data_IF_370494038076
#
_entry.id   IF_370494038076
#
_cell.length_a   1.000
_cell.length_b   1.000
_cell.length_c   1.000
_cell.angle_alpha   90.00
_cell.angle_beta   90.00
_cell.angle_gamma   90.00
#
_symmetry.space_group_name_H-M   'P 1'
#
loop_
_entity.id
_entity.type
_entity.pdbx_description
1 polymer ?
#
# COMPACT_ATOMS: atom_id res chain seq x y z
N UNK A 1 -56.20 -11.38 6.32
CA UNK A 1 -55.18 -10.53 5.81
C UNK A 1 -54.84 -9.18 6.27
N UNK A 2 -55.62 -8.24 6.99
CA UNK A 2 -55.15 -7.35 7.77
C UNK A 2 -53.58 -7.60 8.42
N UNK A 3 -53.71 -8.42 9.32
CA UNK A 3 -52.41 -8.54 10.39
C UNK A 3 -51.07 -8.72 9.29
N UNK A 4 -51.49 -9.57 8.68
CA UNK A 4 -50.23 -10.45 7.58
C UNK A 4 -49.63 -8.92 6.77
N UNK A 5 -50.73 -7.92 6.18
CA UNK A 5 -50.12 -6.99 5.80
C UNK A 5 -49.41 -5.68 6.41
N UNK A 6 -49.94 -5.72 7.50
CA UNK A 6 -49.77 -4.41 8.55
C UNK A 6 -47.83 -5.48 9.00
N UNK A 7 -47.83 -6.91 9.40
CA UNK A 7 -46.67 -7.50 9.66
C UNK A 7 -45.74 -7.51 8.79
N UNK A 8 -45.55 -7.38 7.39
CA UNK A 8 -45.08 -7.41 5.91
C UNK A 8 -44.80 -5.91 6.19
N UNK A 9 -45.54 -4.79 6.18
CA UNK A 9 -45.24 -3.41 5.92
C UNK A 9 -44.10 -2.59 6.71
N UNK A 10 -44.34 -3.42 8.13
CA UNK A 10 -43.21 -3.29 9.65
C UNK A 10 -41.96 -3.76 8.97
N UNK A 11 -41.93 -4.97 8.58
CA UNK A 11 -40.93 -5.87 8.29
C UNK A 11 -40.11 -5.29 6.94
N UNK A 12 -40.66 -4.87 6.02
CA UNK A 12 -39.74 -4.22 4.91
C UNK A 12 -39.67 -2.90 5.31
N UNK A 13 -39.91 -2.07 6.18
CA UNK A 13 -39.70 -0.67 7.17
C UNK A 13 -38.79 -1.05 7.39
N UNK A 14 -38.21 -1.59 8.50
CA UNK A 14 -36.80 -2.42 9.55
C UNK A 14 -35.85 -2.73 8.56
N UNK A 15 -36.14 -3.05 7.22
CA UNK A 15 -35.35 -3.72 6.40
C UNK A 15 -34.79 -2.45 5.73
N UNK A 16 -35.51 -1.44 5.32
CA UNK A 16 -35.35 0.02 4.59
C UNK A 16 -34.10 1.02 5.47
N UNK A 17 -34.48 0.89 7.14
CA UNK A 17 -34.08 1.21 7.80
C UNK A 17 -33.11 0.62 8.09
N UNK A 18 -32.22 -0.64 8.33
CA UNK A 18 -31.25 -1.09 8.49
C UNK A 18 -30.19 -1.44 6.96
N UNK A 19 -31.01 -0.60 5.98
CA UNK A 19 -30.29 -1.11 4.82
C UNK A 19 -29.75 0.82 4.55
N UNK A 20 -30.76 1.82 5.11
CA UNK A 20 -29.93 2.94 5.34
C UNK A 20 -28.93 3.30 6.39
N UNK A 21 -28.35 2.43 7.00
CA UNK A 21 -27.49 2.68 8.02
C UNK A 21 -26.05 1.84 7.84
N UNK A 22 -26.11 1.10 6.95
CA UNK A 22 -25.29 0.14 5.76
C UNK A 22 -24.63 0.93 4.52
N UNK A 23 -25.35 2.32 4.40
CA UNK A 23 -24.62 3.33 3.63
C UNK A 23 -23.46 3.91 4.59
N UNK A 24 -22.26 2.66 4.61
CA UNK A 24 -21.25 3.62 5.57
C UNK A 24 -20.78 5.13 4.66
N UNK A 25 -20.85 5.77 5.28
CA UNK A 25 -20.85 6.72 4.64
C UNK A 25 -19.42 7.17 4.20
N UNK A 26 -19.24 7.02 2.87
CA UNK A 26 -17.89 7.15 1.83
C UNK A 26 -17.42 8.14 1.87
N UNK A 27 -16.13 8.34 2.81
CA UNK A 27 -15.18 9.41 2.99
C UNK A 27 -15.06 10.22 2.03
N UNK A 28 -15.15 11.58 2.32
CA UNK A 28 -15.49 12.54 1.55
C UNK A 28 -14.71 13.21 1.12
N UNK A 29 -14.16 13.01 0.18
CA UNK A 29 -12.27 12.96 -0.55
C UNK A 29 -12.71 14.23 -0.92
N UNK A 30 -11.35 15.10 -0.66
CA UNK A 30 -10.87 16.43 -0.99
C UNK A 30 -9.69 16.55 -1.44
N UNK A 31 -9.89 16.97 -2.65
CA UNK A 31 -8.69 17.56 -3.05
C UNK A 31 -7.59 18.85 -2.44
N UNK A 32 -6.28 18.64 -1.74
CA UNK A 32 -5.40 19.44 -0.61
C UNK A 32 -4.57 19.06 -1.05
N UNK A 33 -3.43 20.39 -1.30
CA UNK A 33 -1.88 20.53 -1.05
C UNK A 33 -1.85 19.74 0.39
N UNK A 34 -0.83 18.48 0.01
CA UNK A 34 -0.37 17.85 0.93
C UNK A 34 1.32 18.12 1.12
N UNK A 35 1.99 18.36 2.07
CA UNK A 35 3.35 17.95 2.46
C UNK A 35 3.90 16.24 2.71
N UNK A 36 3.99 15.39 1.71
CA UNK A 36 4.86 14.03 2.35
C UNK A 36 5.94 14.12 2.58
N UNK A 37 6.40 13.19 3.94
CA UNK A 37 7.64 13.22 4.52
C UNK A 37 8.25 12.22 4.54
N UNK A 38 9.82 12.56 4.18
CA UNK A 38 10.30 10.92 5.10
C UNK A 38 11.45 11.65 6.04
N UNK A 39 10.70 11.38 6.85
CA UNK A 39 11.87 12.15 8.16
C UNK A 39 12.50 10.87 9.05
N UNK A 40 13.17 11.74 9.60
CA UNK A 40 13.77 10.76 10.81
C UNK A 40 12.91 10.26 12.04
N UNK A 41 12.92 9.71 12.53
CA UNK A 41 11.94 9.38 13.59
C UNK A 41 12.58 8.95 14.97
N UNK A 42 13.70 9.05 15.27
CA UNK A 42 14.89 8.74 16.25
C UNK A 42 15.17 7.10 16.31
N UNK A 43 14.70 6.17 15.36
CA UNK A 43 15.66 5.43 15.09
C UNK A 43 16.13 4.61 13.87
N UNK A 44 15.21 5.01 12.59
CA UNK A 44 15.60 4.76 11.42
C UNK A 44 14.66 6.24 10.62
N UNK A 45 14.25 5.87 9.58
CA UNK A 45 13.61 7.11 8.42
C UNK A 45 11.98 6.38 8.48
N UNK A 46 11.16 7.18 8.32
CA UNK A 46 9.79 6.96 8.61
C UNK A 46 8.50 7.76 7.42
N UNK A 47 7.89 7.22 6.32
CA UNK A 47 7.38 7.60 5.62
C UNK A 47 5.65 8.09 6.10
N UNK A 48 5.41 9.70 5.81
CA UNK A 48 3.72 10.15 6.25
C UNK A 48 3.67 11.39 5.22
N UNK A 49 2.73 12.07 5.61
CA UNK A 49 2.12 13.09 5.01
C UNK A 49 1.50 13.99 6.37
N UNK A 50 1.88 15.55 6.27
CA UNK A 50 1.26 16.30 6.96
C UNK A 50 -0.19 16.68 5.73
N UNK A 51 -1.28 17.13 5.95
CA UNK A 51 -2.59 17.56 5.38
C UNK A 51 -2.73 19.04 5.29
N UNK A 52 -3.36 19.72 4.81
CA UNK A 52 -3.23 20.94 4.93
C UNK A 52 -3.97 22.30 5.87
N UNK A 53 -4.46 21.58 7.20
CA UNK A 53 -4.82 21.53 7.78
C UNK A 53 -3.90 21.80 8.87
N UNK A 54 -2.68 20.96 9.00
CA UNK A 54 -1.24 21.31 9.60
C UNK A 54 -0.79 23.09 9.55
N UNK A 55 -0.56 24.01 10.44
CA UNK A 55 0.28 24.95 10.04
C UNK A 55 1.80 24.78 10.64
N UNK A 56 2.04 23.71 10.91
CA UNK A 56 3.36 23.47 11.49
C UNK A 56 3.69 21.75 11.61
N UNK A 57 5.25 21.47 11.21
CA UNK A 57 5.73 20.82 10.74
C UNK A 57 7.27 20.42 11.77
N UNK A 58 7.62 19.73 12.66
CA UNK A 58 8.45 19.69 13.25
C UNK A 58 9.36 18.67 12.88
N UNK A 59 10.82 18.87 12.99
CA UNK A 59 11.61 17.72 12.71
C UNK A 59 12.74 17.69 13.67
N UNK A 60 13.58 16.54 13.97
CA UNK A 60 14.83 15.99 14.74
C UNK A 60 15.83 17.23 13.70
N UNK A 61 16.18 17.82 14.71
CA UNK A 61 17.73 18.47 14.01
C UNK A 61 18.88 17.70 13.46
N UNK A 62 19.86 18.12 13.21
CA UNK A 62 21.17 17.73 12.95
C UNK A 62 20.95 16.30 11.75
N UNK A 63 19.49 16.17 10.98
CA UNK A 63 19.40 14.56 10.28
C UNK A 63 18.59 15.21 9.00
N UNK A 64 18.65 14.56 7.90
CA UNK A 64 18.43 15.11 6.60
C UNK A 64 17.28 14.25 6.43
N UNK A 65 16.05 15.27 6.05
CA UNK A 65 14.96 14.62 5.66
C UNK A 65 14.39 14.93 4.23
N UNK A 66 13.31 14.61 4.37
CA UNK A 66 12.59 15.26 3.12
C UNK A 66 11.26 15.69 3.03
N UNK A 67 10.81 16.66 2.77
CA UNK A 67 9.31 17.07 2.41
C UNK A 67 9.06 17.67 1.06
N UNK A 68 7.98 16.87 0.67
CA UNK A 68 7.40 16.84 -1.08
C UNK A 68 5.95 17.83 -1.15
N UNK A 69 5.90 18.72 -1.89
CA UNK A 69 4.32 19.35 -2.01
C UNK A 69 3.71 18.25 -2.75
N UNK A 70 2.92 17.88 -2.52
CA UNK A 70 2.17 17.33 -4.04
C UNK A 70 0.13 17.45 -3.57
N UNK A 71 -0.78 17.69 -4.50
CA UNK A 71 -1.77 18.03 -4.70
C UNK A 71 -2.41 15.98 -4.46
N UNK A 72 -3.01 16.04 -3.64
CA UNK A 72 -3.70 14.75 -3.56
C UNK A 72 -5.32 14.52 -3.45
N UNK A 73 -5.89 13.46 -3.25
CA UNK A 73 -7.45 13.17 -2.61
C UNK A 73 -6.97 12.88 -0.48
N UNK A 74 -7.57 13.78 -0.10
CA UNK A 74 -7.69 13.41 1.37
C UNK A 74 -9.01 13.36 1.70
N UNK A 75 -8.89 12.19 2.89
CA UNK A 75 -10.18 12.09 3.48
C UNK A 75 -9.97 11.55 5.07
N UNK A 76 -10.66 11.86 5.91
CA UNK A 76 -10.56 11.14 7.47
C UNK A 76 -11.43 10.29 7.69
N UNK A 77 -10.35 9.33 7.97
CA UNK A 77 -11.04 7.82 8.63
C UNK A 77 -11.38 7.89 9.99
N UNK A 78 -12.98 7.75 9.87
CA UNK A 78 -12.88 7.77 11.35
C UNK A 78 -12.81 6.48 12.62
N UNK A 79 -13.01 5.33 11.85
CA UNK A 79 -12.70 4.26 12.50
C UNK A 79 -10.81 4.27 13.40
N UNK A 80 -10.10 4.43 12.48
CA UNK A 80 -8.48 5.23 12.86
C UNK A 80 -8.03 6.41 13.61
N UNK A 81 -9.18 7.35 13.57
CA UNK A 81 -9.00 8.61 13.66
C UNK A 81 -7.82 9.62 13.23
N UNK A 82 -7.33 9.19 12.07
CA UNK A 82 -6.51 9.54 11.00
C UNK A 82 -6.81 10.48 10.15
N UNK A 83 -5.99 11.42 9.02
CA UNK A 83 -6.12 11.47 7.76
C UNK A 83 -5.24 10.44 6.75
N UNK A 84 -6.30 9.99 5.52
CA UNK A 84 -5.49 9.33 4.55
C UNK A 84 -5.10 10.18 3.31
N UNK A 85 -4.63 10.22 2.64
CA UNK A 85 -3.61 10.71 1.35
C UNK A 85 -4.17 9.27 0.42
N UNK A 86 -5.08 9.89 -0.70
CA UNK A 86 -4.80 9.24 -1.70
C UNK A 86 -3.82 9.50 -3.28
N UNK A 87 -2.81 8.76 -2.74
CA UNK A 87 -1.83 9.31 -3.49
C UNK A 87 -1.91 8.09 -4.72
N UNK A 88 -2.50 6.97 -4.87
CA UNK A 88 -2.88 6.11 -5.63
C UNK A 88 -4.09 6.75 -6.82
N UNK A 89 -4.45 7.64 -6.18
CA UNK A 89 -5.89 8.35 -7.91
C UNK A 89 -5.50 9.54 -7.82
N UNK A 90 -4.83 10.23 -7.23
CA UNK A 90 -3.87 11.59 -7.48
C UNK A 90 -3.02 12.17 -6.78
N UNK A 91 -1.53 12.30 -7.21
CA UNK A 91 -0.63 12.55 -6.53
C UNK A 91 0.21 13.73 -7.73
N UNK A 92 -0.15 14.90 -7.81
CA UNK A 92 0.61 15.77 -8.82
C UNK A 92 1.42 16.46 -8.04
N UNK A 93 2.52 16.61 -8.95
CA UNK A 93 3.57 16.61 -7.80
C UNK A 93 3.66 18.61 -8.08
N UNK A 94 3.72 19.47 -6.49
CA UNK A 94 4.02 20.99 -6.84
C UNK A 94 5.57 20.82 -7.48
N UNK A 95 5.56 21.87 -8.25
CA UNK A 95 6.86 22.96 -8.63
C UNK A 95 7.10 23.44 -7.68
N UNK A 96 8.46 24.04 -7.22
CA UNK A 96 8.71 25.30 -6.66
C UNK A 96 9.97 25.04 -6.60
N UNK A 97 10.53 25.83 -5.04
CA UNK A 97 12.01 25.61 -4.63
C UNK A 97 11.37 26.02 -3.10
N UNK A 98 12.28 25.21 -2.04
CA UNK A 98 11.93 25.37 -0.56
C UNK A 98 12.38 26.06 -0.12
N UNK A 99 12.36 27.40 0.25
CA UNK A 99 12.61 28.36 0.81
C UNK A 99 12.91 28.30 2.48
N UNK A 100 14.34 28.36 2.71
CA UNK A 100 14.24 28.24 4.91
C UNK A 100 14.46 29.89 4.93
N UNK A 101 13.91 29.98 6.20
CA UNK A 101 13.55 31.43 6.51
C UNK A 101 14.28 31.49 7.77
N UNK A 102 14.93 32.84 8.25
CA UNK A 102 15.37 32.92 9.63
C UNK A 102 15.00 34.52 9.99
N UNK A 103 14.13 34.65 10.53
CA UNK A 103 14.10 36.50 10.93
C UNK A 103 13.21 36.66 10.20
N UNK A 104 11.74 36.02 9.29
CA UNK A 104 11.62 36.64 7.86
C UNK A 104 12.36 36.45 6.63
N UNK A 105 13.75 36.31 6.63
CA UNK A 105 14.82 36.48 5.67
C UNK A 105 14.99 35.21 5.07
N UNK A 106 15.15 35.12 3.58
CA UNK A 106 15.39 33.78 3.37
C UNK A 106 17.29 33.65 3.19
N UNK A 107 17.33 32.59 3.86
CA UNK A 107 18.54 31.82 4.40
C UNK A 107 19.28 30.88 3.33
N UNK A 108 17.91 30.29 3.14
CA UNK A 108 18.93 29.15 2.03
C UNK A 108 17.37 28.63 1.41
N UNK A 109 17.95 28.49 -0.14
CA UNK A 109 16.54 28.13 -0.92
C UNK A 109 16.81 26.70 -1.75
N UNK A 110 16.38 25.67 -1.58
CA UNK A 110 16.39 23.89 -1.80
C UNK A 110 15.68 23.78 -3.15
N UNK A 111 16.31 23.16 -3.99
CA UNK A 111 15.87 22.48 -5.60
C UNK A 111 15.48 21.57 -4.90
N UNK A 112 14.74 20.89 -5.93
CA UNK A 112 14.47 19.54 -5.67
C UNK A 112 14.73 17.98 -6.11
N UNK A 113 15.55 17.33 -5.12
CA UNK A 113 16.53 16.43 -5.01
C UNK A 113 15.79 15.09 -4.96
N UNK A 114 16.36 13.69 -5.54
CA UNK A 114 16.30 12.72 -5.65
C UNK A 114 16.48 11.90 -4.18
N UNK A 115 15.76 11.22 -3.56
CA UNK A 115 15.82 10.28 -2.76
C UNK A 115 15.24 9.04 -2.54
N UNK A 116 15.40 8.09 -2.05
CA UNK A 116 15.67 6.60 -1.33
C UNK A 116 15.03 6.56 -0.16
N UNK A 117 14.57 5.73 0.22
CA UNK A 117 14.18 4.60 1.52
C UNK A 117 14.49 3.25 1.37
N UNK A 118 15.50 3.04 1.63
CA UNK A 118 16.20 1.36 1.39
C UNK A 118 16.10 1.01 2.81
N UNK A 119 15.36 -0.59 2.67
CA UNK A 119 14.92 -1.45 4.20
C UNK A 119 15.64 -2.36 3.93
N UNK A 120 17.06 -2.36 4.82
CA UNK A 120 17.56 -3.45 4.69
C UNK A 120 17.48 -4.43 5.02
N UNK A 121 16.31 -5.04 5.69
CA UNK A 121 15.85 -6.50 6.55
C UNK A 121 14.22 -6.14 5.92
N UNK A 122 14.01 -5.74 4.94
CA UNK A 122 12.41 -5.51 3.77
C UNK A 122 11.69 -4.85 4.66
N UNK A 123 10.52 -4.51 4.07
CA UNK A 123 9.53 -3.47 4.46
C UNK A 123 9.43 -3.30 5.93
N UNK A 124 8.84 -4.79 6.57
CA UNK A 124 8.29 -5.22 8.13
C UNK A 124 10.00 -5.45 9.09
N UNK A 125 11.08 -4.61 8.55
CA UNK A 125 12.25 -4.42 9.31
C UNK A 125 12.12 -3.52 10.11
N UNK A 126 13.05 -3.32 10.84
CA UNK A 126 12.78 -2.25 11.89
C UNK A 126 13.46 -0.85 11.87
N UNK A 127 14.09 -0.40 10.39
CA UNK A 127 14.55 0.42 10.30
C UNK A 127 15.10 0.73 8.66
N UNK A 128 14.30 1.80 7.96
CA UNK A 128 14.73 2.26 6.55
C UNK A 128 15.92 3.37 7.07
N UNK A 129 16.74 3.05 6.12
CA UNK A 129 17.74 3.64 5.99
C UNK A 129 17.48 5.18 4.81
N UNK A 130 17.83 6.14 5.07
CA UNK A 130 17.80 7.90 3.70
C UNK A 130 18.67 7.93 3.20
N UNK A 131 18.58 7.52 1.68
CA UNK A 131 19.99 7.91 0.53
C UNK A 131 19.45 9.20 -0.35
N UNK A 132 20.17 9.59 -0.59
CA UNK A 132 19.86 10.95 -1.18
C UNK A 132 21.10 11.13 -2.45
N UNK A 133 20.47 11.98 -4.18
CA UNK A 133 21.12 12.20 -5.14
C UNK A 133 21.61 11.13 -5.52
N UNK A 134 22.94 10.97 -5.84
CA UNK A 134 23.25 9.72 -6.95
C UNK A 134 23.59 8.03 -5.57
N UNK A 135 23.78 8.32 -4.50
CA UNK A 135 23.14 7.09 -3.60
C UNK A 135 21.74 6.55 -3.31
N UNK A 136 20.43 7.54 -3.50
CA UNK A 136 19.51 7.48 -3.93
C UNK A 136 19.40 6.71 -5.45
N UNK A 137 19.79 6.94 -6.02
CA UNK A 137 19.63 6.27 -7.86
C UNK A 137 20.42 4.44 -7.57
N UNK A 138 21.49 4.75 -6.78
CA UNK A 138 22.39 3.52 -7.02
C UNK A 138 21.29 2.34 -5.69
N UNK A 139 20.57 3.07 -4.79
CA UNK A 139 20.06 1.92 -3.87
C UNK A 139 19.07 1.63 -4.72
N UNK A 140 17.84 2.42 -5.21
CA UNK A 140 16.56 2.39 -6.18
C UNK A 140 17.26 1.43 -7.57
N UNK A 141 18.46 1.30 -8.24
CA UNK A 141 18.93 0.38 -9.36
C UNK A 141 18.60 -1.04 -8.27
N UNK A 142 19.46 -1.07 -7.12
CA UNK A 142 19.72 -2.47 -6.41
C UNK A 142 18.42 -2.65 -5.99
N UNK A 143 17.50 -2.02 -6.13
CA UNK A 143 15.99 -2.51 -5.54
C UNK A 143 15.18 -3.34 -6.65
N UNK A 144 15.45 -2.27 -7.81
CA UNK A 144 14.54 -2.66 -9.57
C UNK A 144 15.41 -4.15 -9.61
N UNK A 145 16.42 -4.46 -9.52
CA UNK A 145 17.52 -5.69 -10.00
C UNK A 145 16.43 -6.94 -8.97
N UNK A 146 16.48 -6.69 -7.80
CA UNK A 146 15.71 -7.69 -7.02
C UNK A 146 14.61 -7.88 -6.83
N UNK A 147 13.61 -6.88 -7.27
CA UNK A 147 12.72 -7.50 -8.05
C UNK A 147 12.39 -8.19 -9.26
N UNK A 148 13.32 -7.86 -10.17
CA UNK A 148 13.31 -8.28 -11.10
C UNK A 148 13.71 -10.22 -10.96
N UNK A 149 14.32 -10.11 -10.02
CA UNK A 149 14.84 -11.82 -9.91
C UNK A 149 13.99 -12.44 -9.06
N UNK A 150 13.58 -11.81 -8.36
CA UNK A 150 12.20 -12.40 -7.26
C UNK A 150 10.84 -12.77 -8.52
N UNK A 151 10.86 -11.82 -9.28
CA UNK A 151 9.68 -12.53 -10.07
C UNK A 151 9.97 -13.42 -11.20
N UNK A 152 10.97 -13.68 -11.42
CA UNK A 152 11.79 -14.72 -12.70
C UNK A 152 11.77 -16.19 -11.97
N UNK A 153 12.66 -16.09 -10.41
CA UNK A 153 12.42 -17.38 -9.84
C UNK A 153 10.60 -17.62 -9.01
N UNK A 154 9.99 -16.77 -8.60
CA UNK A 154 9.04 -17.08 -8.54
C UNK A 154 7.81 -17.55 -9.62
N UNK A 155 7.97 -16.86 -10.81
CA UNK A 155 7.76 -17.33 -12.51
C UNK A 155 7.80 -18.58 -12.55
N UNK A 156 9.43 -19.17 -12.73
CA UNK A 156 10.02 -20.61 -12.36
C UNK A 156 9.54 -21.67 -11.00
N UNK A 157 9.42 -20.99 -10.48
CA UNK A 157 8.60 -22.14 -9.17
C UNK A 157 6.81 -21.99 -9.59
N UNK A 158 6.48 -21.08 -9.85
CA UNK A 158 4.29 -21.63 -10.29
C UNK A 158 4.47 -22.34 -12.05
N UNK A 159 5.68 -21.86 -12.63
CA UNK A 159 5.82 -23.12 -13.68
C UNK A 159 6.12 -24.94 -13.50
N UNK A 160 6.81 -24.79 -12.58
CA UNK A 160 7.08 -25.88 -11.91
C UNK A 160 5.76 -26.63 -11.33
N UNK A 161 5.04 -25.98 -10.80
CA UNK A 161 3.82 -26.14 -10.23
C UNK A 161 2.82 -26.49 -10.55
N UNK A 162 2.30 -25.90 -12.17
CA UNK A 162 1.69 -26.66 -12.75
C UNK A 162 2.09 -27.78 -13.68
N UNK A 163 3.72 -28.06 -13.77
CA UNK A 163 4.07 -28.82 -14.58
C UNK A 163 3.59 -29.88 -13.33
N UNK A 164 4.11 -30.05 -11.87
CA UNK A 164 3.97 -31.35 -10.94
C UNK A 164 2.13 -31.60 -11.01
N UNK A 165 1.40 -30.17 -10.76
CA UNK A 165 -0.15 -30.66 -10.91
C UNK A 165 -0.57 -31.98 -11.88
N UNK A 166 -0.12 -31.23 -13.16
CA UNK A 166 -0.42 -31.85 -14.00
C UNK A 166 -0.55 -33.48 -14.19
N UNK A 167 1.63 -33.71 -13.70
CA UNK A 167 1.47 -35.04 -13.61
C UNK A 167 0.80 -35.92 -12.47
N UNK A 168 0.55 -35.49 -11.28
CA UNK A 168 -0.19 -35.91 -10.26
C UNK A 168 -1.56 -36.56 -10.91
N UNK A 169 -2.22 -35.32 -12.09
CA UNK A 169 -3.71 -35.78 -12.50
C UNK A 169 -3.36 -36.59 -13.38
N UNK A 170 -2.35 -36.51 -14.14
CA UNK A 170 -2.23 -37.86 -15.00
C UNK A 170 -2.01 -38.71 -14.44
N UNK A 171 -1.51 -39.39 -13.36
CA UNK A 171 -1.24 -40.27 -13.11
C UNK A 171 -2.53 -40.57 -12.13
N UNK A 172 -2.92 -39.81 -11.27
CA UNK A 172 -4.41 -40.22 -11.02
C UNK A 172 -5.18 -40.73 -11.70
N UNK A 173 -5.35 -40.19 -13.18
CA UNK A 173 -6.29 -40.80 -14.00
C UNK A 173 -5.89 -41.74 -14.48
N UNK A 174 -5.12 -42.25 -15.17
CA UNK A 174 -4.35 -43.32 -15.34
C UNK A 174 -4.38 -44.63 -14.35
N UNK A 175 -4.29 -44.69 -13.18
CA UNK A 175 -4.78 -45.42 -11.77
C UNK A 175 -6.21 -45.77 -11.92
N UNK A 176 -6.71 -44.41 -12.07
CA UNK A 176 -8.10 -44.84 -11.86
C UNK A 176 -8.86 -45.32 -13.84
N UNK A 177 -8.38 -45.31 -14.76
CA UNK A 177 -8.59 -46.44 -15.71
C UNK A 177 -8.46 -47.76 -15.27
N UNK A 178 -6.98 -48.07 -14.69
CA UNK A 178 -6.59 -49.13 -14.63
C UNK A 178 -7.44 -49.84 -13.34
N UNK A 179 -8.08 -49.47 -12.44
CA UNK A 179 -9.04 -49.98 -11.37
C UNK A 179 -10.38 -50.47 -11.91
N UNK A 180 -10.72 -49.52 -13.30
CA UNK A 180 -11.98 -49.26 -13.69
C UNK A 180 -11.95 -50.37 -15.11
N UNK A 181 -10.64 -50.83 -14.84
CA UNK A 181 -10.69 -52.48 -15.87
C UNK A 181 -10.51 -53.27 -14.87
N UNK A 182 -10.59 -53.00 -13.91
CA UNK A 182 -10.54 -54.09 -12.94
C UNK A 182 -8.97 -55.20 -12.60
N UNK A 183 -7.98 -54.20 -12.56
CA UNK A 183 -6.31 -54.33 -12.19
C UNK A 183 -6.63 -54.25 -10.59
N UNK A 184 -5.75 -55.03 -9.62
CA UNK A 184 -5.71 -54.92 -8.30
C UNK A 184 -4.66 -54.26 -8.31
N UNK A 185 -4.31 -53.28 -7.47
CA UNK A 185 -2.86 -52.74 -6.76
C UNK A 185 -1.90 -53.01 -5.58
N UNK A 186 -0.90 -53.63 -5.76
CA UNK A 186 -0.18 -53.40 -4.49
C UNK A 186 0.03 -52.15 -4.04
N UNK A 187 0.23 -51.96 -2.23
CA UNK A 187 1.20 -51.37 -1.77
C UNK A 187 2.16 -50.64 -1.95
N UNK A 188 2.77 -51.41 -2.89
CA UNK A 188 4.47 -50.69 -3.34
C UNK A 188 4.05 -49.94 -5.00
N UNK A 189 3.23 -50.08 -5.47
CA UNK A 189 3.08 -49.23 -6.83
C UNK A 189 2.03 -47.95 -6.69
#
# INVERSE_FOLDING_TARGET
MRKLTIFLTITIGWIFCLAALSLAQAPILREQLVYGLNVFNGRGYGGGFAPYSEDTIYLIADKDNTISGNITLVYFWPITGKYVAGFQALNEKVQGTLEILQGGEVIKALEKEDNSLYYPEGYWGESAIFYQGEEAHAYFEKFTQAIEEYYEQTGEFYAAQVEYQKNIDEFLNEIKERRDKGEEFTVEE
#
